data_IF_640971924911
#
_entry.id   IF_640971924911
#
_cell.length_a   1.000
_cell.length_b   1.000
_cell.length_c   1.000
_cell.angle_alpha   90.00
_cell.angle_beta   90.00
_cell.angle_gamma   90.00
#
_symmetry.space_group_name_H-M   'P 1'
#
loop_
_entity.id
_entity.type
_entity.pdbx_description
1 polymer ?
#
# COMPACT_ATOMS: atom_id res chain seq x y z
N UNK A 1 -25.98 -18.94 -7.62
CA UNK A 1 -25.50 -17.25 -8.15
C UNK A 1 -25.40 -17.07 -6.34
N UNK A 2 -24.06 -16.66 -5.41
CA UNK A 2 -24.08 -16.59 -4.11
C UNK A 2 -24.08 -15.09 -4.62
N UNK A 3 -24.47 -14.15 -3.59
CA UNK A 3 -24.90 -12.98 -3.52
C UNK A 3 -23.57 -12.22 -2.76
N UNK A 4 -22.86 -11.86 -3.40
CA UNK A 4 -21.37 -10.85 -2.71
C UNK A 4 -21.68 -9.96 -1.85
N UNK A 5 -22.06 -10.02 -1.01
CA UNK A 5 -22.21 -9.32 0.56
C UNK A 5 -20.51 -8.08 0.60
N UNK A 6 -20.41 -7.68 -0.48
CA UNK A 6 -19.47 -6.47 -0.62
C UNK A 6 -20.15 -4.76 -0.05
N UNK A 7 -18.76 -4.22 0.28
CA UNK A 7 -19.58 -2.71 1.13
C UNK A 7 -20.42 -2.22 -0.01
N UNK A 8 -20.18 -0.48 -0.14
CA UNK A 8 -20.29 0.23 -1.48
C UNK A 8 -19.17 -0.08 -2.51
N UNK A 9 -19.69 -1.24 -3.49
CA UNK A 9 -18.76 -1.64 -4.49
C UNK A 9 -17.85 -0.78 -5.03
N UNK A 10 -16.39 -0.68 -4.87
CA UNK A 10 -15.89 -0.38 -6.42
C UNK A 10 -15.66 -1.08 -7.67
N UNK A 11 -16.78 -1.45 -8.37
CA UNK A 11 -16.61 -2.77 -9.79
C UNK A 11 -15.41 -2.46 -10.34
N UNK A 12 -14.63 -1.41 -10.36
CA UNK A 12 -12.75 -1.35 -10.80
C UNK A 12 -12.27 -1.58 -10.00
N UNK A 13 -12.43 -2.42 -8.69
CA UNK A 13 -11.30 -3.19 -8.03
C UNK A 13 -12.11 -4.55 -8.24
N UNK A 14 -13.12 -4.74 -8.61
CA UNK A 14 -13.01 -6.38 -8.90
C UNK A 14 -12.70 -7.62 -8.86
N UNK A 15 -11.90 -6.92 -9.81
CA UNK A 15 -10.77 -7.77 -10.58
C UNK A 15 -9.22 -7.90 -10.09
N UNK A 16 -8.90 -6.81 -8.92
CA UNK A 16 -8.09 -7.41 -8.15
C UNK A 16 -7.78 -8.04 -6.95
N UNK A 17 -7.03 -9.51 -7.35
CA UNK A 17 -7.05 -10.21 -6.41
C UNK A 17 -6.39 -9.98 -5.01
N UNK A 18 -5.32 -9.24 -4.87
CA UNK A 18 -5.13 -8.63 -3.55
C UNK A 18 -4.78 -7.08 -3.18
N UNK A 19 -5.05 -6.46 -2.35
CA UNK A 19 -5.07 -4.77 -1.83
C UNK A 19 -4.03 -4.64 -1.03
N UNK A 20 -2.65 -4.37 -1.29
CA UNK A 20 -2.26 -4.05 -0.09
C UNK A 20 -1.62 -2.66 0.13
N UNK A 21 -1.93 -2.53 1.76
CA UNK A 21 -1.57 -0.60 2.12
C UNK A 21 -0.35 -0.56 2.55
N UNK A 22 0.38 0.26 2.20
CA UNK A 22 1.50 0.74 2.74
C UNK A 22 1.37 2.03 3.20
N UNK A 23 1.77 2.29 5.03
CA UNK A 23 1.16 3.00 6.15
C UNK A 23 2.31 3.69 6.74
N UNK A 24 2.47 4.43 7.48
CA UNK A 24 3.64 5.30 8.45
C UNK A 24 2.96 5.60 9.07
N UNK A 25 3.33 6.04 10.39
CA UNK A 25 2.88 6.75 11.40
C UNK A 25 3.24 8.08 11.34
N UNK A 26 3.88 8.38 10.50
CA UNK A 26 4.82 10.16 10.30
C UNK A 26 5.39 9.94 8.81
N UNK A 27 5.39 11.47 8.56
CA UNK A 27 5.77 11.85 7.18
C UNK A 27 7.21 11.57 7.21
N UNK A 28 8.68 11.33 5.74
CA UNK A 28 9.54 11.30 5.90
C UNK A 28 10.07 10.09 6.19
N UNK A 29 9.26 9.18 7.07
CA UNK A 29 10.11 7.93 6.94
C UNK A 29 10.49 7.20 5.18
N UNK A 30 10.10 7.68 4.20
CA UNK A 30 10.43 6.95 3.04
C UNK A 30 9.22 5.75 2.79
N UNK A 31 8.22 6.20 3.25
CA UNK A 31 7.11 4.83 2.72
C UNK A 31 6.82 5.08 1.11
N UNK A 32 6.44 6.12 0.32
CA UNK A 32 6.65 5.79 -1.07
C UNK A 32 7.57 5.44 -1.94
N UNK A 33 8.66 5.61 -0.82
CA UNK A 33 9.87 4.90 -1.80
C UNK A 33 9.81 3.25 -1.73
N UNK A 34 8.98 2.59 -0.66
CA UNK A 34 8.81 1.58 0.03
C UNK A 34 8.26 0.95 -1.26
N UNK A 35 6.70 2.01 -1.49
CA UNK A 35 5.95 1.87 -1.87
C UNK A 35 6.20 1.47 -3.39
N UNK A 36 7.15 2.30 -4.10
CA UNK A 36 7.36 2.04 -5.61
C UNK A 36 8.16 0.85 -5.53
N UNK A 37 9.09 0.80 -4.81
CA UNK A 37 10.50 -0.65 -4.96
C UNK A 37 9.39 -2.22 -4.77
N UNK A 38 8.32 -2.16 -3.79
CA UNK A 38 7.69 -3.06 -3.30
C UNK A 38 7.10 -3.28 -4.61
N UNK A 39 5.92 -2.38 -5.45
CA UNK A 39 5.05 -2.80 -6.37
C UNK A 39 6.28 -3.07 -7.82
N UNK A 40 7.43 -2.11 -7.80
CA UNK A 40 8.24 -2.72 -8.68
C UNK A 40 8.73 -4.34 -8.72
N UNK A 41 9.63 -4.96 -7.34
CA UNK A 41 9.54 -6.07 -6.84
C UNK A 41 8.55 -7.09 -7.21
N UNK A 42 7.33 -6.98 -7.10
CA UNK A 42 5.97 -7.21 -7.14
C UNK A 42 5.91 -8.17 -8.37
N UNK A 43 6.39 -7.10 -9.35
CA UNK A 43 5.59 -6.92 -10.81
C UNK A 43 7.32 -7.86 -11.53
N UNK A 44 8.37 -7.87 -11.20
CA UNK A 44 9.69 -8.83 -11.25
C UNK A 44 9.48 -9.78 -11.15
N UNK A 45 8.67 -9.91 -9.80
CA UNK A 45 8.16 -11.54 -9.58
C UNK A 45 7.15 -11.92 -10.74
N UNK A 46 6.88 -11.30 -11.67
CA UNK A 46 6.09 -11.86 -12.45
C UNK A 46 4.33 -11.57 -12.69
N UNK A 47 3.89 -10.68 -11.58
CA UNK A 47 2.97 -10.02 -10.84
C UNK A 47 2.22 -8.78 -12.03
N UNK A 48 0.94 -8.93 -12.12
CA UNK A 48 -0.16 -7.96 -12.76
C UNK A 48 0.07 -7.07 -11.52
N UNK A 49 0.47 -6.02 -11.61
CA UNK A 49 0.72 -5.07 -10.64
C UNK A 49 -0.06 -3.65 -10.73
N UNK A 50 -0.75 -2.92 -9.87
CA UNK A 50 -1.07 -1.56 -9.82
C UNK A 50 -0.47 -1.03 -8.92
N UNK A 51 0.36 0.25 -8.58
CA UNK A 51 0.20 1.36 -7.62
C UNK A 51 -0.48 2.75 -7.96
N UNK A 52 -0.87 2.57 -6.64
CA UNK A 52 -2.22 3.65 -6.47
C UNK A 52 -1.44 4.78 -5.36
N UNK A 53 -1.14 5.92 -5.77
CA UNK A 53 -0.40 7.37 -4.61
C UNK A 53 -1.90 7.63 -4.49
N UNK A 54 -2.26 7.61 -3.01
CA UNK A 54 -3.02 8.62 -2.28
C UNK A 54 -2.47 9.58 -1.37
N UNK A 55 -1.36 9.69 -1.69
CA UNK A 55 -1.08 10.77 -0.81
C UNK A 55 -1.15 12.14 -1.72
N UNK A 56 -2.39 12.93 -1.10
CA UNK A 56 -2.67 13.77 -2.02
C UNK A 56 -2.45 15.37 -1.70
N UNK A 57 -1.68 15.25 -0.47
CA UNK A 57 -1.27 16.75 -0.08
C UNK A 57 0.23 16.78 -1.02
N UNK A 58 0.88 15.12 -1.13
CA UNK A 58 2.33 15.73 -1.37
C UNK A 58 2.40 14.49 -2.19
N UNK A 59 2.14 13.97 -3.41
CA UNK A 59 1.93 13.14 -4.17
C UNK A 59 3.77 13.17 -4.72
N UNK A 60 4.19 11.94 -4.84
CA UNK A 60 5.67 11.51 -4.69
C UNK A 60 5.70 10.47 -5.69
N UNK A 61 4.68 9.27 -6.23
CA UNK A 61 4.99 8.58 -7.40
C UNK A 61 5.60 8.94 -9.01
N UNK A 62 4.29 10.23 -8.99
CA UNK A 62 4.50 10.64 -10.32
C UNK A 62 6.17 10.94 -10.90
N UNK A 63 6.62 11.47 -9.61
CA UNK A 63 8.05 12.51 -9.93
C UNK A 63 8.82 10.98 -9.75
N UNK A 64 8.71 9.91 -8.75
CA UNK A 64 9.66 8.80 -8.73
C UNK A 64 9.52 7.75 -9.56
N UNK A 65 8.76 8.12 -10.30
CA UNK A 65 8.77 7.25 -11.78
C UNK A 65 8.80 7.84 -13.01
N UNK A 66 9.34 8.95 -12.94
CA UNK A 66 9.11 10.28 -13.78
C UNK A 66 7.75 9.86 -14.94
N UNK A 67 6.70 10.08 -14.72
CA UNK A 67 5.84 9.98 -15.00
C UNK A 67 5.15 11.56 -15.01
N UNK A 68 4.78 11.85 -16.15
CA UNK A 68 4.12 13.34 -16.00
C UNK A 68 2.87 13.40 -17.04
N UNK A 69 2.52 12.54 -17.48
CA UNK A 69 1.70 12.11 -18.85
C UNK A 69 0.41 12.65 -17.76
N UNK A 70 -0.89 13.05 -18.74
CA UNK A 70 -2.05 13.36 -18.58
C UNK A 70 -2.76 12.27 -18.35
N UNK A 71 -4.18 11.46 -17.57
CA UNK A 71 -4.58 10.20 -17.55
C UNK A 71 -5.58 10.60 -18.66
N UNK A 72 -5.62 9.38 -19.08
CA UNK A 72 -6.29 9.56 -20.19
C UNK A 72 -8.03 8.60 -20.05
N UNK A 73 -8.99 8.44 -21.16
CA UNK A 73 -10.04 8.10 -21.02
C UNK A 73 -10.61 7.31 -22.49
N UNK A 74 -9.89 5.95 -22.47
CA UNK A 74 -10.41 5.11 -23.93
C UNK A 74 -11.91 5.32 -24.27
N UNK A 75 -12.71 4.77 -23.24
CA UNK A 75 -13.94 5.11 -23.83
C UNK A 75 -14.74 6.40 -23.03
N UNK A 76 -14.41 7.44 -22.67
CA UNK A 76 -14.90 8.18 -22.20
C UNK A 76 -15.71 8.08 -20.86
N UNK A 77 -15.50 7.35 -20.19
CA UNK A 77 -16.05 7.02 -18.69
C UNK A 77 -15.54 6.42 -17.38
N UNK A 78 -14.35 6.21 -18.16
CA UNK A 78 -13.15 5.68 -16.86
C UNK A 78 -11.84 6.30 -17.40
N UNK A 79 -11.43 5.91 -15.84
CA UNK A 79 -10.32 6.94 -16.42
C UNK A 79 -8.81 5.38 -16.24
N UNK A 80 -8.00 5.68 -17.34
CA UNK A 80 -7.13 4.64 -17.59
C UNK A 80 -6.19 4.74 -16.95
N UNK A 81 -5.52 4.21 -16.15
CA UNK A 81 -4.51 4.34 -15.16
C UNK A 81 -3.00 4.46 -16.34
N UNK A 82 -1.55 5.54 -16.31
CA UNK A 82 -0.71 5.49 -16.56
C UNK A 82 0.03 3.85 -16.85
N UNK A 83 1.04 3.38 -18.21
CA UNK A 83 1.78 2.35 -18.06
C UNK A 83 3.41 2.81 -17.61
N UNK A 84 4.11 1.95 -17.06
CA UNK A 84 5.42 2.55 -17.05
C UNK A 84 6.04 0.87 -16.63
N UNK A 85 6.73 0.12 -17.37
CA UNK A 85 7.27 -0.56 -17.56
C UNK A 85 6.44 -2.22 -16.80
N UNK A 86 5.26 -2.30 -17.03
CA UNK A 86 4.21 -3.08 -16.95
C UNK A 86 4.24 -2.92 -15.66
N UNK A 87 3.83 -2.02 -14.96
CA UNK A 87 3.25 -1.17 -13.69
C UNK A 87 2.10 -0.36 -14.32
N UNK A 88 0.76 -0.62 -13.94
CA UNK A 88 -0.37 0.67 -14.31
C UNK A 88 -0.12 1.10 -12.32
N UNK A 89 0.06 2.51 -12.97
CA UNK A 89 0.44 3.24 -11.97
C UNK A 89 -0.66 4.20 -12.11
N UNK A 90 -1.84 4.93 -10.88
CA UNK A 90 -2.72 6.01 -10.39
C UNK A 90 -2.07 6.97 -9.29
N UNK A 91 -2.42 8.17 -9.73
CA UNK A 91 -1.68 8.95 -8.66
C UNK A 91 -3.08 10.19 -8.66
N UNK A 92 -3.43 10.85 -6.96
CA UNK A 92 -3.73 11.87 -7.23
C UNK A 92 -3.27 13.47 -7.60
N UNK A 93 -1.83 13.33 -7.69
CA UNK A 93 -1.33 13.89 -8.27
C UNK A 93 -1.32 14.15 -9.82
N UNK A 94 -1.71 13.72 -10.51
CA UNK A 94 -2.23 13.53 -12.26
C UNK A 94 -3.63 13.99 -12.36
N UNK A 95 -4.64 14.25 -11.41
CA UNK A 95 -6.21 15.29 -11.68
C UNK A 95 -5.97 16.05 -11.27
N UNK A 96 -4.29 16.85 -10.21
CA UNK A 96 -4.53 18.43 -9.58
C UNK A 96 -3.64 19.29 -10.55
N UNK A 97 -4.23 20.07 -11.13
CA UNK A 97 -3.26 20.79 -11.95
C UNK A 97 -2.57 21.86 -11.18
N UNK A 98 -0.88 21.54 -11.37
CA UNK A 98 -0.12 21.88 -10.39
C UNK A 98 -0.17 23.54 -10.61
N UNK A 99 -1.29 24.52 -10.65
CA UNK A 99 -1.37 25.67 -11.08
C UNK A 99 -2.73 26.16 -9.85
N UNK A 100 -3.21 25.28 -9.35
CA UNK A 100 -4.62 25.00 -8.25
C UNK A 100 -4.08 24.81 -6.75
N UNK A 101 -3.76 25.54 -5.88
CA UNK A 101 -3.83 25.16 -4.88
C UNK A 101 -5.09 25.17 -4.21
N UNK A 102 -5.79 24.08 -4.42
CA UNK A 102 -6.99 23.95 -4.08
C UNK A 102 -6.68 22.98 -2.49
N UNK A 103 -7.76 24.37 -1.20
CA UNK A 103 -8.43 24.03 -0.07
C UNK A 103 -9.24 22.60 0.28
N UNK A 104 -8.59 21.33 -0.05
CA UNK A 104 -9.26 20.22 0.16
C UNK A 104 -10.01 20.19 1.90
N UNK A 105 -11.37 20.50 1.63
CA UNK A 105 -11.98 20.20 2.99
C UNK A 105 -12.62 18.38 3.08
N UNK A 106 -12.59 18.24 4.36
CA UNK A 106 -12.61 16.86 4.39
C UNK A 106 -13.80 15.85 3.77
N UNK A 107 -15.03 16.65 3.66
CA UNK A 107 -15.86 15.75 2.58
C UNK A 107 -15.73 15.52 0.64
N UNK A 108 -14.91 16.73 0.81
CA UNK A 108 -14.28 16.71 -0.85
C UNK A 108 -13.58 15.51 -0.78
N UNK A 109 -12.53 15.37 0.16
CA UNK A 109 -11.64 14.73 0.09
C UNK A 109 -12.26 13.21 -0.19
N UNK A 110 -12.71 13.21 0.76
CA UNK A 110 -13.68 11.83 0.90
C UNK A 110 -14.55 11.42 -0.74
N UNK A 111 -15.17 12.68 -1.33
CA UNK A 111 -15.60 12.12 -2.46
C UNK A 111 -14.85 12.18 -3.54
N UNK A 112 -13.56 13.14 -3.57
CA UNK A 112 -12.24 12.59 -4.89
C UNK A 112 -11.85 11.20 -4.48
N UNK A 113 -11.57 10.89 -3.50
CA UNK A 113 -11.26 9.36 -3.28
C UNK A 113 -12.17 8.61 -3.80
N UNK A 114 -13.37 8.47 -3.44
CA UNK A 114 -14.48 7.24 -3.32
C UNK A 114 -14.58 7.56 -5.08
N UNK A 115 -14.87 8.47 -5.66
CA UNK A 115 -15.06 8.77 -7.08
C UNK A 115 -13.65 7.85 -7.69
N UNK A 116 -12.48 8.26 -7.63
CA UNK A 116 -10.88 7.72 -7.70
C UNK A 116 -11.05 6.31 -7.86
N UNK A 117 -11.37 5.75 -6.54
CA UNK A 117 -11.28 4.36 -6.30
C UNK A 117 -12.38 3.46 -7.52
N UNK A 118 -13.77 4.38 -8.22
CA UNK A 118 -14.74 3.82 -8.26
C UNK A 118 -14.03 3.72 -10.56
N UNK A 119 -13.65 5.25 -10.26
CA UNK A 119 -13.63 5.52 -12.21
C UNK A 119 -12.65 4.60 -12.58
N UNK A 120 -11.27 4.40 -11.87
CA UNK A 120 -10.12 4.04 -12.25
C UNK A 120 -10.47 2.42 -12.63
N UNK A 121 -9.92 2.51 -14.25
CA UNK A 121 -10.38 1.06 -14.89
C UNK A 121 -8.96 0.35 -14.95
N UNK A 122 -8.85 -0.34 -13.48
CA UNK A 122 -7.22 -1.32 -13.08
C UNK A 122 -7.27 -2.37 -14.27
N UNK A 123 -8.32 -3.21 -14.91
CA UNK A 123 -8.65 -4.43 -15.58
C UNK A 123 -7.60 -5.43 -14.21
N UNK A 124 -7.50 -6.45 -14.89
CA UNK A 124 -6.97 -7.43 -13.95
C UNK A 124 -5.27 -7.54 -13.46
N UNK A 125 -5.85 -7.71 -12.19
CA UNK A 125 -4.43 -7.36 -11.08
C UNK A 125 -4.05 -8.65 -10.27
N UNK A 126 -3.03 -8.67 -9.97
CA UNK A 126 -2.76 -9.99 -8.58
C UNK A 126 -2.26 -9.10 -7.55
N UNK A 127 -2.11 -7.84 -7.68
CA UNK A 127 -1.75 -6.94 -6.44
C UNK A 127 -1.94 -5.57 -7.03
N UNK A 128 -2.69 -4.41 -6.48
CA UNK A 128 -3.02 -3.13 -5.97
C UNK A 128 -2.10 -2.51 -4.81
N UNK A 129 -0.90 -2.02 -5.23
CA UNK A 129 -0.30 -1.56 -3.66
C UNK A 129 -0.65 -0.27 -3.94
N UNK A 130 -1.02 0.65 -2.52
CA UNK A 130 -1.81 1.46 -2.16
C UNK A 130 -0.62 2.50 -1.20
N UNK A 131 0.35 3.38 -1.58
CA UNK A 131 1.07 4.21 -1.00
C UNK A 131 0.23 5.69 -0.08
N UNK A 132 -0.30 4.98 1.21
CA UNK A 132 -1.32 6.47 1.58
C UNK A 132 -0.54 7.67 2.29
N UNK A 133 -1.53 8.13 2.91
CA UNK A 133 -1.11 9.60 3.22
C UNK A 133 -0.19 8.99 4.96
N UNK A 134 0.74 9.76 5.25
CA UNK A 134 1.32 9.52 6.49
C UNK A 134 0.81 10.16 7.22
N UNK A 135 0.39 9.42 8.59
CA UNK A 135 0.23 9.43 9.62
C UNK A 135 -0.92 8.35 10.07
N UNK A 136 -1.89 8.73 10.76
CA UNK A 136 -3.40 7.34 11.36
C UNK A 136 -4.68 9.14 10.91
N UNK A 137 -4.45 9.84 10.59
CA UNK A 137 -5.42 10.49 9.97
C UNK A 137 -6.86 9.77 9.61
N UNK A 138 -7.86 10.82 9.34
CA UNK A 138 -9.09 10.18 9.04
C UNK A 138 -9.20 9.89 7.37
N UNK A 139 -8.01 10.48 6.34
CA UNK A 139 -7.92 10.04 4.84
C UNK A 139 -7.86 8.38 4.97
N UNK A 140 -6.62 7.86 5.18
CA UNK A 140 -5.81 6.99 5.60
C UNK A 140 -7.09 5.90 5.99
N UNK A 141 -8.61 6.12 6.94
CA UNK A 141 -8.75 5.30 7.53
C UNK A 141 -10.40 5.43 6.36
N UNK A 142 -10.33 6.53 5.90
CA UNK A 142 -11.33 6.53 5.01
C UNK A 142 -10.72 5.28 3.30
N UNK A 143 -9.35 5.09 3.12
CA UNK A 143 -8.98 4.18 2.40
C UNK A 143 -9.77 2.94 2.56
N UNK A 144 -8.94 2.98 4.18
CA UNK A 144 -9.52 1.54 4.49
C UNK A 144 -10.57 0.74 4.89
N UNK A 145 -11.29 1.77 5.03
CA UNK A 145 -12.70 1.20 5.09
C UNK A 145 -13.42 1.08 3.66
N UNK A 146 -13.29 1.92 2.40
CA UNK A 146 -13.40 1.99 1.80
C UNK A 146 -13.05 0.73 0.53
N UNK A 147 -11.71 0.32 0.61
CA UNK A 147 -11.11 -0.85 0.21
C UNK A 147 -11.86 -2.16 0.82
N UNK A 148 -12.37 -3.26 -0.03
CA UNK A 148 -11.58 -4.29 0.30
C UNK A 148 -10.75 -5.02 0.56
N UNK A 149 -9.58 -4.87 1.44
CA UNK A 149 -8.31 -4.65 1.52
C UNK A 149 -7.48 -6.52 2.00
N UNK A 150 -6.68 -6.91 0.94
CA UNK A 150 -5.94 -7.96 2.15
C UNK A 150 -4.96 -8.13 3.02
N UNK A 151 -4.05 -6.56 2.97
CA UNK A 151 -3.65 -6.08 4.59
C UNK A 151 -2.37 -5.06 4.18
N UNK A 152 -2.22 -4.68 5.08
CA UNK A 152 -1.29 -3.38 5.25
C UNK A 152 -0.13 -4.03 6.05
N UNK A 153 1.16 -3.04 4.85
CA UNK A 153 2.51 -2.85 5.32
C UNK A 153 2.85 -1.79 6.20
N UNK A 154 3.46 -2.02 6.95
CA UNK A 154 4.07 -0.76 7.71
C UNK A 154 5.56 -0.33 7.51
N UNK A 155 5.54 1.19 7.33
CA UNK A 155 7.07 1.39 6.88
C UNK A 155 7.67 2.34 8.17
N UNK A 156 8.33 2.30 8.92
CA UNK A 156 8.85 2.59 10.04
C UNK A 156 10.98 3.14 10.17
N UNK A 157 11.18 4.17 10.71
CA UNK A 157 12.56 3.86 11.00
C UNK A 157 13.16 3.27 12.44
N UNK A 158 14.41 3.04 12.87
CA UNK A 158 14.88 2.39 13.30
C UNK A 158 14.83 3.38 15.29
N UNK A 159 14.20 4.46 14.83
CA UNK A 159 14.40 5.53 16.08
C UNK A 159 12.93 4.60 17.48
N UNK A 160 13.10 5.28 18.61
CA UNK A 160 12.40 4.66 19.59
C UNK A 160 11.12 4.95 19.34
N UNK A 161 10.84 6.03 19.06
CA UNK A 161 9.48 6.51 18.00
C UNK A 161 8.59 5.65 17.74
N UNK A 162 9.44 4.86 16.60
CA UNK A 162 9.18 3.68 15.77
C UNK A 162 7.97 2.59 16.39
N UNK A 163 8.38 2.28 18.10
CA UNK A 163 7.20 1.67 18.71
C UNK A 163 5.84 2.69 18.60
N UNK A 164 5.63 3.77 19.22
CA UNK A 164 4.89 4.32 19.11
C UNK A 164 3.95 4.43 17.39
N UNK A 165 4.99 4.77 16.60
CA UNK A 165 4.02 4.82 15.08
C UNK A 165 3.84 3.28 14.70
N UNK A 166 4.15 2.44 15.10
CA UNK A 166 3.67 0.91 14.92
C UNK A 166 2.45 0.71 15.92
N UNK A 167 2.57 1.19 16.99
CA UNK A 167 1.59 0.87 18.35
C UNK A 167 0.44 2.00 17.27
N UNK A 168 0.29 2.69 17.10
CA UNK A 168 -1.08 3.61 16.25
C UNK A 168 -1.50 3.08 15.27
N UNK A 169 -0.65 2.72 14.26
CA UNK A 169 -0.86 2.07 12.68
C UNK A 169 -1.70 0.35 13.52
N UNK A 170 -1.22 -0.10 14.42
CA UNK A 170 -2.14 -1.00 14.48
C UNK A 170 -3.24 -0.65 15.06
N UNK A 171 -3.33 0.13 16.26
CA UNK A 171 -4.34 0.41 16.65
C UNK A 171 -5.47 0.87 15.61
N UNK A 172 -4.78 1.71 14.58
CA UNK A 172 -5.90 2.09 13.32
C UNK A 172 -6.44 0.98 12.76
N UNK A 173 -5.27 -0.15 11.95
CA UNK A 173 -5.68 -1.23 11.35
C UNK A 173 -6.68 -1.76 11.94
N UNK A 174 -6.13 -2.67 13.45
CA UNK A 174 -6.76 -3.12 14.23
C UNK A 174 -8.84 -2.90 14.40
N UNK A 175 -8.93 -1.21 14.30
CA UNK A 175 -10.41 -0.97 14.30
C UNK A 175 -11.45 -1.22 13.13
N UNK A 176 -10.21 -1.31 12.10
CA UNK A 176 -11.26 -1.55 10.56
C UNK A 176 -10.84 -2.77 10.23
N UNK A 177 -10.51 -3.82 10.82
CA UNK A 177 -10.33 -5.37 11.11
C UNK A 177 -9.41 -5.76 9.87
N UNK A 178 -7.83 -4.93 9.57
CA UNK A 178 -7.21 -5.42 8.46
C UNK A 178 -5.97 -5.83 9.24
N UNK A 179 -5.56 -7.09 8.79
CA UNK A 179 -4.35 -7.53 8.68
C UNK A 179 -3.10 -7.41 8.57
N UNK A 180 -1.90 -6.92 9.43
CA UNK A 180 -0.54 -6.41 9.38
C UNK A 180 0.17 -7.09 8.69
N UNK A 181 0.64 -7.28 7.38
CA UNK A 181 1.77 -8.09 6.69
C UNK A 181 2.57 -8.49 6.80
N UNK A 182 3.10 -7.34 7.37
CA UNK A 182 4.40 -6.97 7.98
C UNK A 182 4.61 -5.55 8.03
N UNK A 183 5.99 -5.18 8.65
CA UNK A 183 7.07 -4.25 9.10
C UNK A 183 8.31 -4.20 8.06
N UNK A 184 8.56 -2.93 7.39
CA UNK A 184 9.53 -2.18 6.79
C UNK A 184 10.02 -1.67 7.56
N UNK A 185 11.64 -1.80 8.04
CA UNK A 185 12.26 -0.41 8.46
C UNK A 185 13.38 -0.23 7.25
N UNK A 186 12.78 1.47 7.23
CA UNK A 186 13.97 1.94 6.39
C UNK A 186 15.03 2.80 7.04
N UNK A 187 15.93 3.32 6.14
CA UNK A 187 16.89 4.09 6.47
C UNK A 187 17.58 3.59 7.83
N UNK A 188 17.46 2.34 7.51
CA UNK A 188 18.35 1.34 9.30
C UNK A 188 19.39 1.53 9.58
N UNK A 189 20.49 1.55 8.35
CA UNK A 189 21.76 2.17 8.85
C UNK A 189 22.44 2.45 7.54
N UNK A 190 23.90 2.51 7.05
CA UNK A 190 24.26 3.41 6.69
C UNK A 190 25.94 2.34 6.05
N UNK A 191 26.21 2.32 5.16
CA UNK A 191 27.36 1.39 4.87
C UNK A 191 28.08 1.99 4.36
N UNK A 192 29.66 2.88 4.19
CA UNK A 192 30.54 3.54 4.13
C UNK A 192 31.18 3.01 2.69
N UNK A 193 31.43 3.87 1.78
CA UNK A 193 32.45 3.63 0.20
C UNK A 193 33.55 3.27 1.20
N UNK A 194 34.16 1.98 0.91
CA UNK A 194 35.54 0.85 1.25
C UNK A 194 35.54 0.35 2.91
N UNK A 195 34.33 0.09 3.11
CA UNK A 195 34.23 -0.61 4.39
C UNK A 195 32.80 -1.35 4.58
N UNK A 196 32.45 -2.41 5.40
CA UNK A 196 31.18 -3.00 4.93
C UNK A 196 30.89 -3.33 6.25
N UNK A 197 31.28 -1.86 7.78
CA UNK A 197 31.03 -1.71 8.82
C UNK A 197 29.26 -1.07 8.61
N UNK A 198 28.62 -1.93 9.23
CA UNK A 198 27.40 -0.89 9.11
C UNK A 198 27.10 0.33 10.30
N UNK A 199 27.21 1.33 10.04
CA UNK A 199 26.74 2.29 10.55
C UNK A 199 25.26 2.73 10.91
N UNK A 200 25.08 3.10 12.19
CA UNK A 200 23.04 3.45 12.96
C UNK A 200 23.25 4.63 13.17
N UNK A 201 23.06 5.70 12.10
CA UNK A 201 23.03 6.92 11.71
C UNK A 201 21.74 7.44 12.80
N UNK A 202 20.66 6.50 13.06
CA UNK A 202 19.93 7.33 13.66
C UNK A 202 19.94 6.21 15.21
N UNK A 203 19.45 5.14 14.73
CA UNK A 203 19.21 4.16 16.11
C UNK A 203 19.15 2.63 15.59
N UNK A 204 19.06 1.30 16.59
CA UNK A 204 18.86 0.26 15.69
C UNK A 204 17.56 -0.70 16.24
N UNK A 205 17.21 -1.62 15.11
CA UNK A 205 16.22 -2.38 15.17
C UNK A 205 15.03 -1.94 16.45
N UNK A 206 14.77 -0.55 16.56
CA UNK A 206 13.31 -0.28 17.03
C UNK A 206 11.87 -0.51 16.08
N UNK A 207 11.90 -0.81 15.26
CA UNK A 207 11.08 -1.26 14.34
C UNK A 207 10.91 -3.30 13.98
N UNK A 208 12.46 -3.53 14.52
CA UNK A 208 12.37 -5.09 14.23
C UNK A 208 11.57 -5.92 15.75
N UNK A 209 12.01 -5.15 17.16
CA UNK A 209 11.80 -5.01 18.34
C UNK A 209 10.07 -4.70 18.21
N UNK A 210 9.62 -3.45 17.50
CA UNK A 210 8.38 -3.28 17.97
C UNK A 210 7.17 -4.82 16.95
N UNK A 211 8.30 -4.89 15.94
CA UNK A 211 7.20 -6.31 15.31
C UNK A 211 7.59 -7.58 15.84
N UNK A 212 8.65 -7.88 16.65
CA UNK A 212 8.59 -9.09 17.67
C UNK A 212 7.29 -9.01 18.77
N UNK A 213 7.44 -8.16 19.49
CA UNK A 213 6.64 -7.71 20.45
C UNK A 213 4.96 -7.68 20.62
N UNK A 214 5.02 -7.22 18.78
CA UNK A 214 3.13 -7.06 18.65
C UNK A 214 3.03 -8.82 17.57
N UNK A 215 4.19 -9.33 17.73
CA UNK A 215 3.94 -10.53 16.88
C UNK A 215 3.64 -10.49 15.16
N UNK A 216 4.25 -9.48 14.74
CA UNK A 216 4.04 -8.95 13.18
C UNK A 216 5.23 -9.39 12.59
N UNK A 217 4.93 -9.84 11.30
CA UNK A 217 6.02 -10.40 10.26
C UNK A 217 7.01 -9.14 10.02
N UNK A 218 8.85 -8.99 10.36
CA UNK A 218 9.47 -8.29 9.86
C UNK A 218 10.24 -8.75 8.65
N UNK A 219 9.76 -7.87 7.58
CA UNK A 219 9.61 -8.19 6.37
C UNK A 219 11.26 -7.72 5.21
N UNK A 220 11.81 -6.45 5.57
CA UNK A 220 12.95 -6.26 5.29
C UNK A 220 13.49 -5.24 6.21
N UNK A 221 15.18 -4.93 6.57
CA UNK A 221 15.52 -3.64 6.63
C UNK A 221 16.40 -3.03 5.44
N UNK A 222 16.05 -2.00 5.52
CA UNK A 222 16.46 -1.03 4.10
C UNK A 222 17.62 -0.04 4.88
N UNK A 223 18.60 0.04 3.63
CA UNK A 223 19.67 0.95 4.61
C UNK A 223 19.82 2.27 4.15
N UNK A 224 20.10 3.19 4.07
CA UNK A 224 20.54 4.69 3.86
C UNK A 224 21.36 4.00 2.46
N UNK A 225 21.10 3.74 1.08
CA UNK A 225 22.19 3.51 -0.07
C UNK A 225 21.57 4.73 -1.05
N UNK A 226 22.17 5.30 -1.38
CA UNK A 226 22.32 6.82 -2.71
C UNK A 226 21.60 6.21 -3.52
N UNK A 227 21.68 5.09 -4.37
CA UNK A 227 21.42 4.24 -5.63
C UNK A 227 19.89 4.76 -5.39
N UNK A 228 19.35 4.27 -3.95
CA UNK A 228 17.66 3.91 -4.06
C UNK A 228 16.75 5.69 -4.09
N UNK A 229 17.35 6.83 -3.32
CA UNK A 229 17.66 8.16 -4.09
C UNK A 229 17.70 8.43 -5.20
N UNK A 230 18.93 7.80 -5.64
CA UNK A 230 18.90 8.48 -7.38
C UNK A 230 17.80 7.55 -8.33
N UNK A 231 17.22 6.45 -7.94
CA UNK A 231 16.45 6.06 -8.71
C UNK A 231 15.44 6.48 -8.41
N UNK A 232 15.05 7.09 -7.11
CA UNK A 232 13.58 8.04 -6.82
C UNK A 232 13.82 9.36 -8.06
N UNK A 233 15.04 10.25 -7.94
CA UNK A 233 14.97 11.01 -8.66
C UNK A 233 14.77 10.95 -9.88
N UNK A 234 15.33 9.87 -10.72
CA UNK A 234 15.73 9.83 -11.50
C UNK A 234 14.28 8.98 -12.61
N UNK A 235 13.20 8.88 -11.82
CA UNK A 235 12.34 7.83 -12.32
C UNK A 235 12.31 6.25 -12.56
N UNK A 236 13.46 5.53 -12.00
CA UNK A 236 14.03 4.17 -11.99
C UNK A 236 14.24 3.86 -10.73
N UNK A 237 13.41 2.61 -10.18
CA UNK A 237 13.40 2.25 -8.99
C UNK A 237 14.48 1.27 -8.74
N UNK A 238 15.18 1.58 -7.54
CA UNK A 238 16.69 0.61 -7.63
C UNK A 238 16.36 -1.17 -7.96
N UNK A 239 15.10 -1.54 -7.41
CA UNK A 239 14.54 -2.87 -7.92
C UNK A 239 14.60 -3.16 -9.85
N UNK A 240 14.72 -1.92 -10.59
CA UNK A 240 14.84 -1.87 -11.86
C UNK A 240 16.21 -1.82 -12.20
N UNK A 241 16.69 -0.57 -11.52
CA UNK A 241 18.22 -0.24 -11.67
C UNK A 241 19.43 -1.16 -11.95
N UNK A 242 19.25 -1.61 -10.74
CA UNK A 242 20.08 -2.89 -9.97
C UNK A 242 19.99 -3.95 -9.48
N UNK A 243 19.48 -4.58 -10.18
CA UNK A 243 19.04 -5.99 -9.63
C UNK A 243 19.56 -7.06 -8.88
N UNK A 244 21.17 -6.75 -8.77
CA UNK A 244 21.64 -7.95 -8.46
C UNK A 244 22.24 -7.15 -6.64
N UNK A 245 21.97 -5.68 -6.81
CA UNK A 245 22.04 -5.04 -5.77
C UNK A 245 21.44 -5.26 -4.45
N UNK A 246 21.99 -5.29 -2.61
CA UNK A 246 21.61 -5.91 -1.80
C UNK A 246 20.22 -5.47 -1.26
N UNK A 247 20.07 -4.32 -1.75
CA UNK A 247 18.92 -3.69 -1.36
C UNK A 247 17.82 -4.09 -1.95
N UNK A 248 18.10 -4.27 -3.47
CA UNK A 248 16.91 -4.75 -4.54
C UNK A 248 16.40 -6.01 -3.90
N UNK A 249 17.52 -6.97 -3.95
CA UNK A 249 17.29 -8.21 -2.87
C UNK A 249 16.37 -8.45 -1.72
N UNK A 250 16.59 -7.28 -0.88
CA UNK A 250 16.11 -6.49 0.30
C UNK A 250 14.27 -6.71 0.24
N UNK A 251 14.14 -5.53 -0.61
CA UNK A 251 12.58 -5.06 -1.30
C UNK A 251 12.19 -6.72 -2.21
N UNK A 252 12.71 -7.46 -2.65
CA UNK A 252 12.34 -8.83 -3.59
C UNK A 252 12.16 -9.73 -2.30
N UNK A 253 12.53 -9.85 -1.25
CA UNK A 253 12.51 -11.14 -0.39
C UNK A 253 11.12 -10.14 0.65
N UNK A 254 11.12 -8.78 0.48
CA UNK A 254 10.00 -8.30 1.00
C UNK A 254 8.57 -8.53 0.67
N UNK A 255 8.71 -8.41 -1.14
CA UNK A 255 7.51 -9.24 -2.10
C UNK A 255 7.54 -10.42 -1.82
N UNK A 256 8.21 -11.32 -1.67
CA UNK A 256 7.89 -12.54 -1.69
C UNK A 256 7.23 -12.58 -0.30
N UNK A 257 7.66 -11.77 1.01
CA UNK A 257 7.07 -12.40 2.08
C UNK A 257 5.72 -11.86 2.29
N UNK A 258 5.40 -10.95 1.50
CA UNK A 258 4.37 -10.08 1.41
C UNK A 258 2.85 -11.34 0.32
N UNK A 259 3.62 -11.86 0.22
CA UNK A 259 3.12 -12.43 -1.13
C UNK A 259 2.29 -13.79 -0.38
N UNK A 260 3.10 -14.45 0.25
CA UNK A 260 2.58 -15.72 1.71
C UNK A 260 1.80 -14.91 2.40
N UNK A 261 2.22 -13.74 3.24
CA UNK A 261 1.70 -13.39 4.05
C UNK A 261 -0.23 -13.23 3.69
N UNK A 262 0.22 -12.20 2.94
CA UNK A 262 -1.16 -12.17 1.65
C UNK A 262 -2.32 -13.29 1.20
N UNK A 263 -1.79 -14.40 1.09
CA UNK A 263 -1.94 -16.08 0.69
C UNK A 263 -2.84 -16.19 2.15
N UNK A 264 -2.43 -15.98 3.22
CA UNK A 264 -2.75 -16.71 4.20
C UNK A 264 -3.89 -15.55 4.82
N UNK A 265 -3.76 -14.45 5.11
CA UNK A 265 -4.49 -13.67 5.05
C UNK A 265 -5.91 -13.24 4.42
N UNK A 266 -5.89 -13.78 3.10
CA UNK A 266 -6.91 -13.73 2.06
C UNK A 266 -7.78 -15.12 2.15
N UNK A 267 -7.15 -16.41 2.86
CA UNK A 267 -7.90 -17.65 3.11
C UNK A 267 -8.28 -17.30 4.71
N UNK A 268 -7.68 -16.70 5.06
CA UNK A 268 -8.08 -16.54 6.92
C UNK A 268 -9.96 -15.68 6.34
N UNK A 269 -9.76 -14.69 5.86
CA UNK A 269 -10.77 -13.57 5.48
C UNK A 269 -12.04 -14.49 4.58
N UNK A 270 -11.63 -15.25 3.97
CA UNK A 270 -12.60 -16.00 2.51
C UNK A 270 -13.34 -17.15 4.09
N UNK A 271 -12.54 -17.68 4.87
CA UNK A 271 -13.25 -18.38 6.09
C UNK A 271 -14.25 -17.41 6.86
N UNK A 272 -13.81 -16.54 7.45
CA UNK A 272 -14.43 -15.91 8.56
C UNK A 272 -16.06 -15.11 7.51
N UNK A 273 -15.67 -14.75 6.08
CA UNK A 273 -16.91 -14.65 5.35
C UNK A 273 -17.57 -15.91 5.33
N UNK A 274 -17.28 -16.97 5.08
CA UNK A 274 -18.16 -18.04 5.33
C UNK A 274 -19.31 -18.70 6.62
N UNK A 275 -18.10 -18.35 7.24
CA UNK A 275 -18.28 -18.64 9.20
C UNK A 275 -19.89 -17.54 9.11
N UNK A 276 -19.73 -16.48 8.65
CA UNK A 276 -20.70 -14.99 8.90
C UNK A 276 -22.09 -15.43 8.01
N UNK A 277 -21.73 -16.19 6.68
CA UNK A 277 -23.12 -16.30 5.63
C UNK A 277 -23.88 -17.40 6.11
N UNK A 278 -23.00 -18.57 7.05
CA UNK A 278 -23.69 -19.74 7.67
C UNK A 278 -24.14 -19.12 8.66
N UNK A 279 -24.24 -18.43 9.28
CA UNK A 279 -24.58 -17.98 10.64
C UNK A 279 -25.83 -16.83 10.22
N UNK A 280 -26.03 -16.28 9.57
CA UNK A 280 -27.42 -15.98 9.01
C UNK A 280 -28.53 -16.58 9.49
N UNK A 281 -29.48 -16.50 10.02
CA UNK A 281 -30.98 -17.68 10.09
C UNK A 281 -31.82 -17.32 8.86
N UNK A 282 -32.19 -18.02 7.88
CA UNK A 282 -33.32 -18.01 6.83
C UNK A 282 -34.67 -17.42 7.88
N UNK A 283 -35.21 -16.64 7.01
CA UNK A 283 -36.72 -16.18 7.73
C UNK A 283 -37.28 -17.44 7.17
N UNK A 284 -37.80 -18.00 8.42
CA UNK A 284 -38.70 -18.71 8.97
C UNK A 284 -39.90 -18.44 8.77
N UNK A 285 -40.48 -18.39 7.68
CA UNK A 285 -42.30 -18.25 7.23
C UNK A 285 -42.81 -18.40 8.50
N UNK A 286 -43.56 -17.30 8.83
CA UNK A 286 -44.44 -17.41 10.13
C UNK A 286 -45.02 -18.02 10.00
N UNK A 287 -45.93 -18.86 10.21
CA UNK A 287 -47.31 -19.38 9.72
C UNK A 287 -48.44 -17.99 10.00
N UNK A 288 -49.37 -18.35 8.69
CA UNK A 288 -50.39 -17.26 8.56
C UNK A 288 -51.33 -18.35 9.52
N UNK A 289 -51.57 -17.34 10.38
CA UNK A 289 -52.84 -18.06 11.43
C UNK A 289 -53.91 -17.45 10.74
N UNK A 290 -55.12 -18.61 10.20
CA UNK A 290 -56.36 -18.28 9.98
C UNK A 290 -57.41 -17.84 10.67
#
# INVERSE_FOLDING_TARGET
MANNTKGPGFPSLDQVANIILVASGKGGVGKSTVAVNLASALRRGGKKVGLLDADIYGPSIPTMLNLHKEVQSSDGKHIDPNEIRGLKVMSMGFLIPPSKAMIWRGPMLHSAVTQFLRDVHWGPLDYLVVDLPPGTGDVQLTFAQALTVTGAVIVSTPQEVALADVVRARAMFDSVKIPILGLVENMSYFICDGCDKKHHIFATGGARKAAEQFGIPFLAEIPLEPMVRRGGDNGMPIVEAEVDHPVSQAFVQAAQSIILAAAVATEERLAREAEEAEAVPGHRSLPIVT
#
